data_IF_027082273118
#
_entry.id   IF_027082273118
#
_cell.length_a   1.000
_cell.length_b   1.000
_cell.length_c   1.000
_cell.angle_alpha   90.00
_cell.angle_beta   90.00
_cell.angle_gamma   90.00
#
_symmetry.space_group_name_H-M   'P 1'
#
loop_
_entity.id
_entity.type
_entity.pdbx_description
1 polymer ?
#
# COMPACT_ATOMS: atom_id res chain seq x y z
N UNK A 1 -23.70 -9.30 -10.24
CA UNK A 1 -24.62 -8.46 -10.61
C UNK A 1 -24.35 -6.62 -10.29
N UNK A 2 -23.39 -6.79 -10.24
CA UNK A 2 -22.84 -5.28 -9.99
C UNK A 2 -22.64 -4.56 -11.61
N UNK A 3 -21.88 -5.67 -12.43
CA UNK A 3 -21.46 -5.09 -14.14
C UNK A 3 -22.83 -4.55 -15.11
N UNK A 4 -23.57 -4.53 -14.57
CA UNK A 4 -24.72 -3.90 -15.57
C UNK A 4 -25.63 -3.11 -14.95
N UNK A 5 -24.84 -1.72 -13.88
CA UNK A 5 -25.42 -0.52 -13.51
C UNK A 5 -24.41 0.41 -14.17
N UNK A 6 -23.34 -0.38 -14.47
CA UNK A 6 -21.81 0.90 -15.20
C UNK A 6 -22.53 1.02 -16.51
N UNK A 7 -23.13 0.66 -17.35
CA UNK A 7 -23.73 0.77 -18.57
C UNK A 7 -24.49 2.49 -18.78
N UNK A 8 -25.56 2.00 -17.42
CA UNK A 8 -26.71 3.72 -17.90
C UNK A 8 -26.54 4.52 -16.92
N UNK A 9 -25.14 4.71 -16.71
CA UNK A 9 -24.87 5.70 -15.83
C UNK A 9 -23.69 6.90 -16.98
N UNK A 10 -23.86 6.34 -18.21
CA UNK A 10 -23.25 7.04 -19.56
C UNK A 10 -24.06 7.99 -20.28
N UNK A 11 -25.36 7.96 -19.75
CA UNK A 11 -26.68 8.96 -20.86
C UNK A 11 -27.31 9.88 -19.26
N UNK A 12 -27.04 9.56 -17.76
CA UNK A 12 -27.57 10.69 -17.19
C UNK A 12 -26.56 11.79 -17.03
N UNK A 13 -25.09 11.56 -16.94
CA UNK A 13 -24.33 12.33 -16.48
C UNK A 13 -24.22 13.68 -17.15
N UNK A 14 -24.64 13.78 -18.90
CA UNK A 14 -24.55 14.60 -20.13
C UNK A 14 -25.48 15.84 -19.49
N UNK A 15 -26.83 15.46 -18.68
CA UNK A 15 -27.63 16.55 -18.10
C UNK A 15 -27.46 17.43 -16.88
N UNK A 16 -26.10 16.68 -16.16
CA UNK A 16 -26.32 17.40 -14.81
C UNK A 16 -24.87 18.63 -14.90
N UNK A 17 -23.98 18.74 -15.92
CA UNK A 17 -23.07 19.74 -16.35
C UNK A 17 -23.17 20.52 -17.39
N UNK A 18 -24.60 20.31 -17.78
CA UNK A 18 -24.72 21.17 -19.20
C UNK A 18 -25.82 21.98 -18.79
N UNK A 19 -25.85 22.77 -16.98
CA UNK A 19 -26.90 23.23 -16.33
C UNK A 19 -25.70 25.14 -16.29
N UNK A 20 -24.80 25.26 -16.20
CA UNK A 20 -24.20 25.82 -15.44
C UNK A 20 -23.57 26.77 -16.70
N UNK A 21 -23.76 26.79 -17.99
CA UNK A 21 -23.15 27.57 -19.19
C UNK A 21 -24.39 28.71 -19.72
N UNK A 22 -24.82 29.18 -18.46
CA UNK A 22 -25.82 30.14 -18.58
C UNK A 22 -25.38 31.74 -19.72
N UNK A 23 -24.53 31.11 -20.87
CA UNK A 23 -23.83 32.26 -21.77
C UNK A 23 -24.14 32.40 -22.87
N UNK A 24 -24.85 31.84 -23.39
CA UNK A 24 -25.55 31.25 -24.55
C UNK A 24 -26.76 32.26 -24.65
N UNK A 25 -27.38 33.45 -24.24
CA UNK A 25 -28.24 34.35 -24.58
C UNK A 25 -27.95 34.93 -26.04
N UNK A 26 -29.05 34.70 -27.10
CA UNK A 26 -29.15 35.58 -28.23
C UNK A 26 -27.76 35.42 -29.07
N UNK A 27 -27.80 34.85 -29.57
CA UNK A 27 -26.96 35.53 -31.38
C UNK A 27 -27.76 34.53 -32.51
N UNK A 28 -28.69 34.39 -32.43
CA UNK A 28 -29.05 34.23 -34.02
C UNK A 28 -30.33 34.76 -34.52
N UNK A 29 -30.43 36.00 -35.02
CA UNK A 29 -31.57 36.00 -36.09
C UNK A 29 -31.28 35.53 -37.80
N UNK A 30 -31.78 34.98 -38.10
CA UNK A 30 -31.72 34.60 -39.83
C UNK A 30 -31.11 33.88 -40.57
N UNK A 31 -32.05 32.58 -40.93
CA UNK A 31 -31.77 31.85 -42.47
C UNK A 31 -30.45 31.65 -43.01
N UNK A 32 -30.12 30.36 -42.39
CA UNK A 32 -29.44 28.87 -43.20
C UNK A 32 -29.47 27.93 -42.26
N UNK A 33 -30.29 27.01 -42.35
CA UNK A 33 -30.22 25.74 -41.19
C UNK A 33 -29.49 24.63 -41.41
N UNK A 34 -28.52 24.41 -42.70
CA UNK A 34 -27.99 23.49 -42.93
C UNK A 34 -26.35 23.10 -42.39
N UNK A 35 -25.97 24.39 -42.53
CA UNK A 35 -24.64 24.19 -41.91
C UNK A 35 -24.36 24.34 -40.51
N UNK A 36 -25.36 24.91 -39.97
CA UNK A 36 -24.59 25.01 -38.34
C UNK A 36 -24.85 23.91 -37.55
N UNK A 37 -25.92 22.34 -37.85
CA UNK A 37 -25.40 21.56 -37.22
C UNK A 37 -23.92 20.51 -36.95
N UNK A 38 -23.51 20.93 -38.25
CA UNK A 38 -21.70 20.40 -38.31
C UNK A 38 -21.24 20.56 -37.31
N UNK A 39 -20.87 21.62 -37.49
CA UNK A 39 -19.95 22.12 -36.20
C UNK A 39 -20.32 22.01 -34.89
N UNK A 40 -21.47 22.20 -34.68
CA UNK A 40 -21.95 21.52 -33.51
C UNK A 40 -22.01 20.31 -32.81
N UNK A 41 -22.09 19.23 -33.89
CA UNK A 41 -21.82 17.93 -33.74
C UNK A 41 -20.08 17.91 -33.57
N UNK A 42 -19.41 18.30 -34.33
CA UNK A 42 -18.17 17.98 -33.90
C UNK A 42 -17.32 18.58 -32.89
N UNK A 43 -18.13 19.76 -31.88
CA UNK A 43 -18.05 20.32 -30.71
C UNK A 43 -17.93 19.34 -29.34
N UNK A 44 -19.10 18.90 -29.58
CA UNK A 44 -19.62 17.89 -28.83
C UNK A 44 -18.95 16.62 -29.10
N UNK A 45 -17.90 16.32 -29.95
CA UNK A 45 -17.55 15.01 -30.34
C UNK A 45 -16.10 15.45 -29.49
N UNK A 46 -15.61 16.53 -29.33
CA UNK A 46 -14.36 17.22 -29.31
C UNK A 46 -14.57 17.02 -27.22
N UNK A 47 -15.65 17.58 -26.87
CA UNK A 47 -15.72 17.78 -25.43
C UNK A 47 -16.02 16.03 -25.10
N UNK A 48 -16.40 15.43 -25.66
CA UNK A 48 -16.36 13.73 -25.29
C UNK A 48 -14.81 13.08 -25.76
N UNK A 49 -13.79 13.33 -26.24
CA UNK A 49 -12.83 13.39 -26.44
C UNK A 49 -12.01 13.87 -24.83
N UNK A 50 -12.02 15.14 -25.03
CA UNK A 50 -11.69 15.53 -23.67
C UNK A 50 -11.48 15.13 -22.15
N UNK A 51 -13.28 14.81 -21.87
CA UNK A 51 -13.89 13.73 -21.14
C UNK A 51 -13.01 12.77 -20.96
N UNK A 52 -12.76 11.91 -22.23
CA UNK A 52 -11.82 10.60 -21.77
C UNK A 52 -10.63 10.98 -21.68
N UNK A 53 -9.62 11.49 -22.51
CA UNK A 53 -8.60 12.02 -21.74
C UNK A 53 -8.49 12.66 -19.99
N UNK A 54 -9.50 12.86 -19.29
CA UNK A 54 -10.07 13.62 -18.05
C UNK A 54 -9.97 12.54 -17.27
N UNK A 55 -10.91 11.50 -17.62
CA UNK A 55 -11.21 10.34 -16.69
C UNK A 55 -10.21 9.53 -16.83
N UNK A 56 -9.29 9.34 -17.96
CA UNK A 56 -7.91 8.28 -17.41
C UNK A 56 -6.91 9.38 -16.49
N UNK A 57 -6.93 10.28 -16.58
CA UNK A 57 -6.02 11.21 -15.94
C UNK A 57 -6.49 10.98 -14.26
N UNK A 58 -7.87 11.41 -14.17
CA UNK A 58 -8.53 10.82 -12.93
C UNK A 58 -8.14 9.17 -11.73
N UNK A 59 -8.22 8.03 -12.86
CA UNK A 59 -8.37 7.02 -12.72
C UNK A 59 -6.89 6.84 -12.44
N UNK A 60 -5.38 7.31 -13.15
CA UNK A 60 -4.34 7.03 -12.57
C UNK A 60 -4.36 7.93 -11.53
N UNK A 61 -4.82 9.30 -11.11
CA UNK A 61 -4.24 10.17 -9.63
C UNK A 61 -4.81 8.74 -8.73
N UNK A 62 -6.33 8.51 -8.74
CA UNK A 62 -7.02 7.85 -7.84
C UNK A 62 -6.33 6.49 -7.71
N UNK A 63 -5.69 5.69 -8.45
CA UNK A 63 -4.89 4.38 -8.63
C UNK A 63 -3.48 5.13 -7.41
N UNK A 64 -2.79 5.89 -7.72
CA UNK A 64 -1.61 6.42 -7.08
C UNK A 64 -1.95 6.81 -5.72
N UNK A 65 -2.74 7.49 -5.42
CA UNK A 65 -3.34 8.20 -4.06
C UNK A 65 -3.36 6.70 -3.24
N UNK A 66 -4.77 6.20 -3.67
CA UNK A 66 -4.95 4.82 -3.12
C UNK A 66 -3.66 3.86 -2.72
N UNK A 67 -2.51 3.68 -3.48
CA UNK A 67 -1.87 2.70 -2.99
C UNK A 67 -1.00 3.71 -2.10
N UNK A 68 -0.56 4.32 -2.44
CA UNK A 68 0.70 5.72 -1.69
C UNK A 68 -0.28 5.79 0.24
N UNK A 69 -1.34 5.82 0.23
CA UNK A 69 -2.07 5.30 1.17
C UNK A 69 -2.02 4.58 2.01
N UNK A 70 -1.71 3.40 1.39
CA UNK A 70 -2.28 1.85 1.69
C UNK A 70 -0.29 1.55 1.94
N UNK A 71 0.56 2.04 1.57
CA UNK A 71 1.85 2.14 2.20
C UNK A 71 2.21 2.90 3.34
N UNK A 72 1.67 4.35 3.24
CA UNK A 72 1.52 5.19 4.67
C UNK A 72 0.84 4.67 5.77
N UNK A 73 0.00 4.16 5.92
CA UNK A 73 -0.38 3.19 7.08
C UNK A 73 0.31 2.47 7.30
N UNK A 74 1.66 2.26 6.93
CA UNK A 74 2.40 1.76 7.94
C UNK A 74 2.96 2.37 8.99
N UNK A 75 3.02 4.01 8.71
CA UNK A 75 3.44 4.97 9.74
C UNK A 75 2.57 4.95 10.98
N UNK A 76 1.59 4.06 11.19
CA UNK A 76 0.82 3.69 12.23
C UNK A 76 1.54 2.87 13.24
N UNK A 77 2.06 1.87 12.32
CA UNK A 77 3.07 0.57 12.96
C UNK A 77 4.39 0.89 13.28
N UNK A 78 4.73 2.37 12.94
CA UNK A 78 5.89 2.61 12.96
C UNK A 78 5.64 3.47 14.83
N UNK A 79 4.85 4.06 14.72
CA UNK A 79 4.20 4.63 16.59
C UNK A 79 4.45 4.20 17.15
N UNK A 80 3.57 3.03 16.90
CA UNK A 80 3.38 1.65 17.92
C UNK A 80 4.33 1.50 18.39
N UNK A 81 5.77 0.89 17.26
CA UNK A 81 6.69 -0.11 17.84
C UNK A 81 7.78 1.23 18.75
N UNK A 82 7.31 2.30 18.06
CA UNK A 82 8.17 3.37 18.79
C UNK A 82 7.75 3.61 20.68
N UNK A 83 6.70 3.87 20.26
CA UNK A 83 5.80 3.53 22.07
C UNK A 83 6.50 2.16 22.89
N UNK A 84 6.65 1.18 22.25
CA UNK A 84 7.07 -0.44 23.02
C UNK A 84 8.45 0.10 23.11
N UNK A 85 9.11 0.50 22.06
CA UNK A 85 11.16 0.96 22.61
C UNK A 85 10.79 1.89 23.80
N UNK A 86 10.08 2.74 24.11
CA UNK A 86 10.16 4.30 25.28
C UNK A 86 10.07 3.38 26.33
N UNK A 87 8.72 2.56 26.34
CA UNK A 87 7.97 2.15 27.57
C UNK A 87 8.88 1.15 28.10
N UNK A 88 9.60 0.11 27.33
CA UNK A 88 10.67 -0.66 27.58
C UNK A 88 11.92 -0.04 28.36
N UNK A 89 12.12 1.33 27.79
CA UNK A 89 13.73 2.55 28.31
C UNK A 89 12.77 2.57 29.68
N UNK A 90 11.89 3.22 29.78
CA UNK A 90 10.89 3.59 30.73
C UNK A 90 11.07 3.20 32.13
N UNK A 91 10.68 1.75 31.86
CA UNK A 91 11.07 0.49 32.56
C UNK A 91 12.05 0.18 33.24
N UNK A 92 12.98 0.20 32.45
CA UNK A 92 14.42 -0.17 33.15
C UNK A 92 15.05 1.15 33.53
N UNK A 93 15.14 2.49 33.26
CA UNK A 93 15.57 3.15 34.23
C UNK A 93 15.57 3.73 35.72
N UNK A 94 14.42 3.46 36.35
CA UNK A 94 14.58 3.42 37.40
C UNK A 94 15.84 2.13 38.14
N UNK A 95 15.94 1.15 37.43
CA UNK A 95 16.76 -0.23 37.64
C UNK A 95 18.17 0.47 37.61
N UNK A 96 18.20 1.62 36.82
CA UNK A 96 19.89 1.08 36.79
C UNK A 96 20.31 2.69 37.75
N UNK A 97 19.50 3.22 38.66
CA UNK A 97 19.57 4.53 39.95
C UNK A 97 19.42 3.46 41.22
N UNK A 98 18.80 2.47 41.38
CA UNK A 98 18.24 1.71 42.46
C UNK A 98 19.66 0.97 43.38
N UNK A 99 20.99 0.40 42.38
CA UNK A 99 22.20 0.20 42.94
C UNK A 99 23.22 -0.20 41.92
N UNK A 100 24.56 -0.40 42.27
CA UNK A 100 25.17 -0.52 41.22
C UNK A 100 25.07 -1.61 40.48
N UNK A 101 25.26 -2.78 41.27
CA UNK A 101 24.75 -4.02 40.66
C UNK A 101 23.25 -4.15 39.85
N UNK A 102 22.05 -3.36 39.85
CA UNK A 102 21.10 -3.55 39.15
C UNK A 102 21.41 -2.87 37.91
N UNK A 103 22.47 -1.60 38.04
CA UNK A 103 22.87 -0.70 36.93
C UNK A 103 23.98 -1.68 36.29
N UNK A 104 24.69 -2.49 36.48
CA UNK A 104 25.47 -3.36 35.79
C UNK A 104 24.30 -4.48 35.05
N UNK A 105 23.80 -5.02 35.84
CA UNK A 105 22.80 -5.96 34.89
C UNK A 105 22.12 -5.35 33.72
N UNK A 106 21.57 -4.04 33.85
CA UNK A 106 20.66 -3.21 32.89
C UNK A 106 22.11 -2.54 31.98
N UNK A 107 22.89 -2.14 31.87
CA UNK A 107 24.03 -1.56 30.82
C UNK A 107 24.73 -3.16 30.46
N UNK A 108 24.25 -4.01 30.89
CA UNK A 108 24.41 -5.16 29.97
C UNK A 108 24.11 -5.65 28.91
N UNK A 109 22.58 -5.55 29.03
CA UNK A 109 21.44 -6.05 28.27
C UNK A 109 21.17 -5.34 27.20
N UNK A 110 21.09 -3.84 28.05
CA UNK A 110 20.36 -2.78 27.27
C UNK A 110 20.46 -2.85 25.58
N UNK A 111 21.60 -2.85 25.64
CA UNK A 111 21.99 -2.93 23.87
C UNK A 111 21.78 -3.71 23.32
N UNK A 112 21.28 -4.64 23.42
CA UNK A 112 19.69 -5.15 22.42
C UNK A 112 18.48 -4.24 22.38
N UNK A 113 18.43 -3.57 22.67
CA UNK A 113 16.94 -2.94 22.73
C UNK A 113 17.57 -1.96 21.82
N UNK A 114 16.78 -1.54 20.05
CA UNK A 114 17.51 -0.57 19.39
C UNK A 114 17.06 0.57 19.95
N UNK A 115 17.71 2.02 19.73
CA UNK A 115 16.96 2.87 19.96
C UNK A 115 15.94 3.41 18.48
N UNK A 116 15.21 4.30 19.79
CA UNK A 116 13.58 4.37 18.53
C UNK A 116 14.38 5.25 17.16
N UNK A 117 15.57 5.88 17.18
CA UNK A 117 15.81 6.53 15.73
C UNK A 117 16.11 5.03 14.62
N UNK A 118 16.45 4.49 15.58
CA UNK A 118 17.16 3.02 14.39
C UNK A 118 16.00 2.39 13.78
N UNK A 119 15.12 2.25 14.73
CA UNK A 119 14.00 1.12 14.44
C UNK A 119 13.15 2.19 13.62
N UNK A 120 12.98 3.39 13.92
CA UNK A 120 12.00 4.22 13.13
C UNK A 120 13.04 4.12 11.56
N UNK A 121 14.32 4.54 11.80
CA UNK A 121 14.64 4.65 9.96
C UNK A 121 14.52 2.97 9.16
N UNK A 122 14.52 1.94 9.89
CA UNK A 122 14.00 0.57 9.12
C UNK A 122 12.60 0.30 8.71
N UNK A 123 11.78 0.93 9.48
CA UNK A 123 10.84 1.58 9.18
C UNK A 123 10.52 2.10 8.14
N UNK A 124 10.82 3.11 8.03
CA UNK A 124 10.79 4.41 7.38
C UNK A 124 11.71 3.78 5.84
N UNK A 125 12.62 3.19 5.19
CA UNK A 125 13.25 2.08 4.68
C UNK A 125 12.34 1.59 3.83
N UNK A 126 11.15 0.70 4.67
CA UNK A 126 10.37 -0.58 4.21
C UNK A 126 9.20 0.19 3.75
N UNK A 127 8.98 1.30 3.71
CA UNK A 127 7.70 2.55 3.35
C UNK A 127 8.30 3.09 2.03
N UNK A 128 9.71 3.63 2.01
CA UNK A 128 10.22 3.85 0.68
C UNK A 128 10.48 3.06 -0.34
N UNK A 129 10.64 1.95 -0.16
CA UNK A 129 10.90 1.19 -0.68
C UNK A 129 9.47 0.51 -1.93
N UNK A 130 8.31 0.72 -0.59
CA UNK A 130 7.09 0.54 -1.28
C UNK A 130 6.69 1.71 -2.17
N UNK A 131 6.71 3.37 -1.66
CA UNK A 131 6.22 4.62 -2.62
C UNK A 131 7.37 4.49 -3.93
N UNK A 132 8.64 3.90 -4.16
CA UNK A 132 9.54 4.14 -4.91
C UNK A 132 8.54 3.10 -6.36
N UNK A 133 7.87 2.35 -6.31
CA UNK A 133 7.44 1.47 -6.92
C UNK A 133 6.12 2.29 -7.54
N UNK A 134 5.67 3.64 -7.37
CA UNK A 134 4.24 3.90 -8.53
C UNK A 134 4.84 4.18 -9.56
N UNK A 135 5.57 4.97 -9.90
CA UNK A 135 5.70 5.02 -11.31
C UNK A 135 6.20 3.88 -12.35
N UNK A 136 6.15 2.47 -11.90
CA UNK A 136 6.18 1.56 -12.47
C UNK A 136 5.01 0.81 -12.55
N UNK A 137 4.17 1.39 -11.69
CA UNK A 137 2.28 0.96 -11.41
C UNK A 137 1.94 1.94 -12.93
N UNK A 138 2.02 2.89 -12.58
CA UNK A 138 1.08 3.65 -13.57
C UNK A 138 2.05 4.20 -15.13
N UNK A 139 3.52 4.09 -15.55
CA UNK A 139 3.69 4.65 -16.15
C UNK A 139 3.23 4.00 -17.56
N UNK A 140 2.53 2.90 -17.50
CA UNK A 140 1.75 2.44 -19.17
C UNK A 140 0.34 3.45 -19.18
N UNK A 141 0.03 3.08 -18.13
CA UNK A 141 -1.42 4.27 -18.16
C UNK A 141 -1.30 5.47 -18.59
N UNK A 142 -0.52 6.11 -18.40
CA UNK A 142 0.19 7.77 -18.82
C UNK A 142 0.46 7.42 -20.06
N UNK A 143 1.35 6.69 -20.58
CA UNK A 143 1.89 6.11 -22.30
C UNK A 143 0.39 6.10 -22.59
N UNK A 144 -0.65 5.65 -22.90
CA UNK A 144 -1.71 5.15 -23.63
C UNK A 144 -2.79 6.46 -23.20
N UNK A 145 -2.93 7.21 -22.16
CA UNK A 145 -3.63 8.31 -22.05
C UNK A 145 -2.84 9.63 -22.90
N UNK A 146 -1.71 9.54 -22.85
CA UNK A 146 -0.81 10.40 -24.03
C UNK A 146 -1.01 9.91 -25.59
N UNK A 147 -1.00 8.81 -25.73
CA UNK A 147 -0.99 8.42 -26.85
C UNK A 147 -2.95 8.62 -27.38
N UNK A 148 -3.77 8.44 -26.77
CA UNK A 148 -5.16 8.96 -27.03
C UNK A 148 -5.32 10.13 -27.07
N UNK A 149 -4.70 11.03 -26.65
CA UNK A 149 -4.63 12.55 -26.33
C UNK A 149 -3.88 13.33 -27.60
N UNK A 150 -2.62 12.46 -28.48
CA UNK A 150 -2.12 12.54 -29.13
C UNK A 150 -2.90 12.69 -30.98
N UNK A 151 -3.55 11.57 -30.39
CA UNK A 151 -4.66 10.52 -31.60
C UNK A 151 -5.58 11.71 -31.74
N UNK A 152 -6.29 12.46 -30.63
CA UNK A 152 -7.09 13.76 -30.71
C UNK A 152 -7.06 14.62 -31.66
N UNK A 153 -5.74 15.34 -31.05
CA UNK A 153 -5.28 16.74 -31.49
C UNK A 153 -4.74 16.54 -32.80
N UNK A 154 -4.13 15.65 -33.25
CA UNK A 154 -3.12 15.42 -34.59
C UNK A 154 -4.18 14.44 -35.52
N UNK A 155 -5.12 13.29 -35.46
CA UNK A 155 -5.51 12.41 -36.35
C UNK A 155 -7.13 12.95 -36.47
N UNK A 156 -7.58 12.91 -34.88
CA UNK A 156 -8.92 13.54 -35.77
C UNK A 156 -9.28 15.42 -36.00
N UNK A 157 -8.10 16.13 -35.71
CA UNK A 157 -8.37 17.48 -35.98
C UNK A 157 -8.12 17.82 -37.75
N UNK A 158 -7.02 16.90 -37.77
CA UNK A 158 -6.35 16.95 -39.09
C UNK A 158 -7.70 16.38 -40.03
N UNK A 159 -8.58 14.84 -39.67
CA UNK A 159 -9.42 14.69 -40.25
C UNK A 159 -10.87 15.81 -40.77
N UNK A 160 -11.22 16.19 -39.63
CA UNK A 160 -12.30 17.40 -39.83
C UNK A 160 -11.53 18.28 -40.34
N UNK A 161 -10.65 18.52 -40.78
CA UNK A 161 -10.14 20.03 -41.38
C UNK A 161 -10.09 19.58 -42.97
N UNK A 162 -9.27 17.94 -42.88
CA UNK A 162 -10.07 17.63 -44.02
C UNK A 162 -10.86 17.52 -44.88
N UNK A 163 -12.26 17.29 -44.21
CA UNK A 163 -13.73 17.14 -44.78
C UNK A 163 -14.04 18.07 -44.96
N UNK A 164 -13.31 19.51 -44.00
CA UNK A 164 -13.40 21.23 -44.84
C UNK A 164 -12.88 21.34 -45.88
N UNK A 165 -12.05 20.97 -46.09
CA UNK A 165 -11.52 21.48 -47.47
C UNK A 165 -11.77 20.81 -48.00
N UNK A 166 -11.97 19.63 -48.08
CA UNK A 166 -12.48 18.73 -49.51
C UNK A 166 -13.52 19.35 -50.05
N UNK A 167 -14.39 18.98 -49.21
CA UNK A 167 -16.12 19.51 -49.41
C UNK A 167 -16.77 20.01 -49.05
N UNK A 168 -16.46 21.56 -49.52
CA UNK A 168 -17.01 22.70 -49.41
C UNK A 168 -18.67 22.61 -49.30
N UNK A 169 -18.91 24.06 -49.22
CA UNK A 169 -20.47 24.35 -48.98
C UNK A 169 -21.46 23.83 -50.19
N UNK A 170 -20.79 23.36 -51.20
CA UNK A 170 -21.46 23.10 -52.80
C UNK A 170 -21.73 21.35 -52.50
N UNK A 171 -21.00 20.25 -51.45
CA UNK A 171 -21.72 19.03 -51.63
C UNK A 171 -21.88 18.74 -50.07
N UNK A 172 -22.79 19.47 -49.17
CA UNK A 172 -23.71 18.56 -48.35
C UNK A 172 -23.08 17.56 -47.71
N UNK A 173 -23.89 16.40 -48.42
CA UNK A 173 -24.11 15.36 -48.25
C UNK A 173 -22.58 14.73 -47.95
N UNK A 174 -21.63 14.47 -48.76
CA UNK A 174 -20.53 14.23 -48.61
C UNK A 174 -19.49 15.09 -47.72
N UNK A 175 -19.87 16.21 -47.46
CA UNK A 175 -19.13 16.63 -46.06
C UNK A 175 -19.48 16.23 -44.71
N UNK A 176 -21.07 15.81 -44.64
CA UNK A 176 -21.56 15.04 -43.48
C UNK A 176 -20.96 13.59 -43.49
N UNK A 177 -21.02 12.66 -44.33
CA UNK A 177 -20.44 11.66 -44.53
C UNK A 177 -19.13 11.80 -44.21
N UNK A 178 -18.52 12.55 -44.70
CA UNK A 178 -16.44 12.38 -44.18
C UNK A 178 -16.49 12.70 -42.63
N UNK A 179 -17.21 13.68 -42.32
CA UNK A 179 -17.30 13.89 -40.86
C UNK A 179 -17.64 12.91 -39.71
N UNK A 180 -18.87 11.73 -40.86
CA UNK A 180 -19.15 10.82 -39.64
C UNK A 180 -17.91 9.82 -39.75
N UNK A 181 -17.78 9.24 -40.48
CA UNK A 181 -16.11 8.63 -41.32
C UNK A 181 -15.14 9.06 -39.69
N UNK A 182 -14.76 10.05 -39.47
CA UNK A 182 -13.81 10.77 -39.08
C UNK A 182 -14.31 10.49 -37.71
N UNK A 183 -15.33 10.98 -37.44
CA UNK A 183 -15.89 10.53 -35.60
C UNK A 183 -16.03 8.75 -35.41
N UNK A 184 -16.87 8.09 -36.52
CA UNK A 184 -16.78 6.52 -36.30
C UNK A 184 -15.82 5.68 -36.36
N UNK A 185 -14.18 6.46 -37.05
CA UNK A 185 -12.53 5.94 -36.73
C UNK A 185 -11.76 6.35 -35.41
N UNK A 186 -12.51 7.17 -34.91
CA UNK A 186 -11.97 8.29 -33.52
C UNK A 186 -12.71 7.63 -32.65
N UNK A 187 -14.17 6.80 -32.31
CA UNK A 187 -15.00 6.24 -31.46
C UNK A 187 -13.96 4.43 -31.42
N UNK A 188 -13.54 4.17 -32.70
CA UNK A 188 -13.06 2.90 -32.69
C UNK A 188 -11.71 3.02 -32.15
N UNK A 189 -10.87 3.80 -32.30
CA UNK A 189 -9.80 3.90 -31.66
C UNK A 189 -9.74 4.25 -30.07
N UNK A 190 -10.73 5.18 -29.85
CA UNK A 190 -11.08 5.61 -28.33
C UNK A 190 -11.72 3.96 -27.60
N UNK A 191 -11.99 3.32 -27.96
CA UNK A 191 -12.72 2.25 -27.27
C UNK A 191 -11.21 0.84 -27.35
N UNK A 192 -10.58 1.06 -28.40
CA UNK A 192 -9.25 0.24 -28.39
C UNK A 192 -8.51 0.50 -26.98
N UNK A 193 -8.66 1.96 -26.85
CA UNK A 193 -7.28 2.42 -25.82
C UNK A 193 -8.34 2.31 -24.90
N UNK A 194 -9.40 2.16 -24.65
CA UNK A 194 -10.32 2.29 -23.08
C UNK A 194 -10.17 0.76 -22.98
N UNK A 195 -9.84 -0.09 -23.99
CA UNK A 195 -9.78 -1.65 -23.63
C UNK A 195 -8.15 -1.62 -22.69
N UNK A 196 -7.17 -1.14 -23.80
CA UNK A 196 -6.28 -1.65 -23.07
C UNK A 196 -5.25 -1.07 -21.94
N UNK A 197 -6.05 0.30 -21.37
CA UNK A 197 -6.23 1.38 -20.58
C UNK A 197 -6.85 0.80 -19.42
N UNK A 198 -8.23 -0.23 -19.40
CA UNK A 198 -8.86 -1.31 -18.44
C UNK A 198 -7.52 -2.11 -17.93
N UNK A 199 -6.91 -2.89 -19.06
CA UNK A 199 -5.99 -4.18 -18.89
C UNK A 199 -5.11 -4.07 -18.54
N UNK A 200 -4.57 -2.32 -18.56
CA UNK A 200 -3.38 -2.26 -17.57
C UNK A 200 -3.75 -1.50 -16.29
N UNK A 201 -4.62 -0.93 -16.03
CA UNK A 201 -4.72 -0.68 -14.07
C UNK A 201 -5.34 -1.94 -13.80
N UNK A 202 -5.94 -3.29 -13.98
CA UNK A 202 -6.20 -4.71 -13.24
C UNK A 202 -4.56 -5.13 -13.36
N UNK A 203 -3.50 -4.64 -14.24
CA UNK A 203 -2.71 -5.24 -13.91
C UNK A 203 -1.62 -4.71 -12.80
N UNK A 204 -1.92 -3.08 -12.74
CA UNK A 204 -1.75 -2.22 -11.66
C UNK A 204 -1.71 -2.58 -10.59
N UNK A 205 -3.16 -3.15 -10.42
CA UNK A 205 -3.87 -3.22 -9.03
C UNK A 205 -3.15 -4.66 -8.45
N UNK A 206 -2.98 -5.76 -9.07
CA UNK A 206 -2.31 -7.10 -9.08
C UNK A 206 -1.13 -6.74 -8.68
N UNK A 207 -0.18 -6.01 -9.34
CA UNK A 207 1.18 -5.63 -8.89
C UNK A 207 1.61 -4.80 -7.45
N UNK A 208 0.16 -3.56 -7.27
CA UNK A 208 0.07 -2.78 -6.33
C UNK A 208 0.08 -3.36 -4.78
N UNK A 209 -1.07 -4.94 -5.17
CA UNK A 209 -1.26 -5.49 -4.21
C UNK A 209 -0.16 -6.36 -3.23
N UNK A 210 0.82 -6.57 -4.28
CA UNK A 210 2.21 -7.35 -4.27
C UNK A 210 3.12 -6.09 -3.22
N UNK A 211 3.03 -4.99 -3.51
CA UNK A 211 3.80 -4.03 -3.13
C UNK A 211 3.79 -3.52 -2.04
N UNK A 212 2.41 -3.42 -1.81
CA UNK A 212 1.92 -3.42 -0.41
C UNK A 212 2.41 -4.38 0.60
N UNK A 213 1.86 -5.42 0.23
CA UNK A 213 2.11 -6.70 0.75
C UNK A 213 3.43 -6.73 1.66
N UNK A 214 4.60 -6.76 0.38
CA UNK A 214 6.26 -6.82 0.78
C UNK A 214 6.63 -5.52 1.66
N UNK A 215 5.85 -4.65 1.48
CA UNK A 215 6.24 -3.30 1.99
C UNK A 215 5.60 -3.77 3.66
N UNK A 216 4.71 -4.00 4.08
CA UNK A 216 3.77 -4.91 5.46
C UNK A 216 4.83 -5.54 6.23
N UNK A 217 5.24 -6.68 5.00
CA UNK A 217 5.63 -7.56 5.78
C UNK A 217 7.44 -7.52 6.57
N UNK A 218 7.75 -6.27 5.55
CA UNK A 218 9.19 -5.62 6.03
C UNK A 218 8.65 -4.84 7.14
N UNK A 219 8.05 -4.11 7.31
CA UNK A 219 7.76 -3.49 8.91
C UNK A 219 7.43 -4.28 9.68
N UNK A 220 6.87 -5.44 9.64
CA UNK A 220 6.35 -6.76 10.19
C UNK A 220 7.64 -7.45 10.88
N UNK A 221 8.47 -7.73 10.13
CA UNK A 221 9.79 -7.70 10.28
C UNK A 221 10.73 -7.10 11.37
N UNK A 222 10.54 -6.12 11.36
CA UNK A 222 11.55 -5.00 12.31
C UNK A 222 10.75 -4.98 13.48
N UNK A 223 9.02 -4.88 13.26
CA UNK A 223 8.58 -5.02 14.63
C UNK A 223 8.89 -5.99 15.16
N UNK A 224 8.72 -7.40 15.00
CA UNK A 224 8.79 -8.61 15.50
C UNK A 224 10.37 -8.66 16.07
N UNK A 225 11.30 -8.17 15.44
CA UNK A 225 12.97 -8.47 15.86
C UNK A 225 12.94 -7.40 16.59
N UNK A 226 12.66 -6.41 17.28
CA UNK A 226 12.81 -5.44 18.04
C UNK A 226 11.70 -6.13 18.91
N UNK A 227 10.63 -6.50 19.41
CA UNK A 227 9.86 -7.07 20.33
C UNK A 227 10.24 -8.30 20.96
N UNK A 228 11.22 -8.74 20.02
CA UNK A 228 11.53 -9.87 20.28
C UNK A 228 13.00 -9.67 21.52
N UNK A 229 13.72 -8.89 20.38
CA UNK A 229 14.88 -7.87 21.70
C UNK A 229 14.58 -7.80 22.90
N UNK A 230 13.44 -7.01 22.52
CA UNK A 230 13.51 -6.21 23.79
C UNK A 230 12.86 -7.06 24.99
N UNK A 231 11.79 -8.61 24.61
CA UNK A 231 11.45 -9.72 25.78
C UNK A 231 12.89 -10.20 26.20
N UNK A 232 13.47 -10.37 25.06
CA UNK A 232 14.92 -10.87 25.45
C UNK A 232 15.97 -10.36 26.91
N UNK A 233 15.89 -9.15 25.86
CA UNK A 233 16.82 -8.03 26.88
C UNK A 233 16.20 -7.58 28.31
N UNK A 234 14.97 -8.03 28.51
CA UNK A 234 13.94 -7.99 29.97
C UNK A 234 13.90 -9.33 30.55
N UNK A 235 14.13 -10.40 29.79
CA UNK A 235 13.97 -11.57 30.75
C UNK A 235 15.85 -11.52 31.04
N UNK A 236 16.46 -10.97 30.27
CA UNK A 236 18.20 -10.96 30.78
C UNK A 236 18.51 -10.35 31.76
N UNK A 237 17.85 -9.21 31.65
CA UNK A 237 17.74 -8.19 33.32
C UNK A 237 17.16 -9.01 34.45
N UNK A 238 16.60 -9.61 34.27
CA UNK A 238 15.46 -10.31 35.68
C UNK A 238 16.20 -11.57 35.75
N UNK A 239 16.83 -11.86 35.02
CA UNK A 239 17.68 -12.90 35.58
C UNK A 239 19.34 -13.14 36.14
N UNK A 240 19.50 -11.61 35.71
CA UNK A 240 21.28 -10.80 36.43
C UNK A 240 20.57 -10.58 37.83
N UNK A 241 19.31 -9.83 37.61
CA UNK A 241 19.16 -9.83 39.17
C UNK A 241 18.48 -10.23 40.40
N UNK A 242 17.60 -11.45 39.53
CA UNK A 242 17.29 -12.69 40.74
C UNK A 242 18.45 -13.65 40.68
N UNK A 243 19.63 -13.43 39.95
CA UNK A 243 20.83 -14.39 40.39
C UNK A 243 21.03 -14.15 41.60
N UNK A 244 20.74 -14.65 42.86
CA UNK A 244 21.27 -14.36 43.95
C UNK A 244 22.80 -15.60 43.80
N UNK A 245 23.90 -14.97 43.92
CA UNK A 245 25.01 -15.36 44.11
C UNK A 245 24.77 -16.79 43.68
N UNK A 246 24.67 -17.15 42.92
CA UNK A 246 25.34 -18.63 42.24
C UNK A 246 26.97 -18.31 41.81
N UNK A 247 27.87 -17.55 42.28
CA UNK A 247 29.13 -18.16 42.47
C UNK A 247 29.17 -19.27 42.78
N UNK A 248 28.45 -20.04 42.00
CA UNK A 248 29.35 -21.82 42.31
C UNK A 248 29.83 -21.99 40.56
N UNK A 249 31.20 -22.33 40.43
CA UNK A 249 31.77 -22.17 39.18
C UNK A 249 31.25 -23.74 38.93
N UNK A 250 30.61 -24.68 39.75
CA UNK A 250 31.05 -26.06 39.62
C UNK A 250 29.74 -26.13 38.72
N UNK A 251 29.18 -25.52 38.68
CA UNK A 251 27.62 -25.44 37.30
C UNK A 251 28.19 -25.96 35.26
N UNK A 252 29.44 -25.93 35.23
CA UNK A 252 29.80 -26.70 34.15
C UNK A 252 29.84 -28.18 34.61
N UNK A 253 29.32 -28.83 35.33
CA UNK A 253 29.28 -30.28 35.93
C UNK A 253 28.08 -30.86 35.44
N UNK A 254 28.69 -32.02 34.32
CA UNK A 254 27.51 -33.11 33.98
C UNK A 254 26.57 -33.33 35.04
N UNK A 255 25.39 -32.72 34.61
CA UNK A 255 24.77 -33.56 35.40
C UNK A 255 23.98 -34.66 35.49
N UNK A 256 23.83 -35.88 36.11
CA UNK A 256 23.99 -37.13 36.05
C UNK A 256 22.69 -37.65 35.99
N UNK A 257 21.68 -36.69 36.60
CA UNK A 257 20.12 -36.93 36.74
C UNK A 257 19.35 -35.99 35.98
N UNK A 258 18.93 -36.38 34.66
CA UNK A 258 18.31 -35.42 34.09
C UNK A 258 16.83 -36.03 33.65
N UNK A 259 15.58 -35.62 34.37
CA UNK A 259 14.59 -35.92 34.20
C UNK A 259 13.70 -35.19 33.14
N UNK A 260 13.61 -36.00 32.05
CA UNK A 260 12.75 -36.01 30.67
C UNK A 260 11.44 -35.62 30.98
N UNK A 261 10.55 -34.42 30.45
CA UNK A 261 9.73 -34.00 31.06
C UNK A 261 9.00 -33.71 29.70
N UNK A 262 7.40 -34.15 28.96
CA UNK A 262 6.77 -33.96 27.96
C UNK A 262 6.82 -32.45 27.82
N UNK A 263 6.81 -31.50 26.54
CA UNK A 263 6.18 -29.94 26.65
C UNK A 263 4.83 -30.17 27.16
N UNK A 264 3.85 -30.72 26.56
CA UNK A 264 2.59 -30.86 27.29
C UNK A 264 2.43 -30.76 28.98
N UNK A 265 3.34 -30.87 29.88
CA UNK A 265 3.13 -30.43 30.97
C UNK A 265 3.50 -29.49 31.90
N UNK A 266 4.17 -28.52 30.62
CA UNK A 266 3.96 -27.02 30.73
C UNK A 266 2.83 -26.19 30.39
N UNK A 267 1.78 -25.84 31.16
CA UNK A 267 1.38 -24.77 30.92
C UNK A 267 1.86 -23.27 30.64
N UNK A 268 1.94 -22.73 28.86
CA UNK A 268 2.28 -21.71 28.27
C UNK A 268 1.61 -20.74 29.10
N UNK A 269 0.19 -20.60 30.12
CA UNK A 269 0.06 -19.35 30.71
C UNK A 269 0.33 -19.52 31.59
N UNK A 270 0.69 -20.27 32.26
CA UNK A 270 0.78 -20.28 34.05
C UNK A 270 2.16 -19.76 34.64
N UNK A 271 2.05 -18.69 35.27
CA UNK A 271 3.51 -18.56 35.98
C UNK A 271 4.31 -19.80 37.07
N UNK A 272 3.29 -20.77 37.30
CA UNK A 272 3.68 -21.65 38.16
C UNK A 272 3.32 -23.35 37.66
N UNK A 273 5.03 -24.01 37.38
CA UNK A 273 4.86 -25.38 37.23
C UNK A 273 4.59 -26.27 38.50
N UNK A 274 3.86 -27.73 38.03
CA UNK A 274 4.39 -28.78 39.39
C UNK A 274 5.92 -28.84 39.59
N UNK A 275 6.09 -28.99 40.65
CA UNK A 275 7.82 -29.80 40.82
C UNK A 275 7.71 -31.12 40.29
N UNK A 276 8.83 -31.02 39.36
CA UNK A 276 8.81 -32.53 38.79
C UNK A 276 9.63 -33.51 39.96
N UNK A 277 10.26 -32.88 40.88
CA UNK A 277 11.06 -33.97 41.73
C UNK A 277 10.05 -34.19 43.16
N UNK A 278 8.75 -34.01 43.33
CA UNK A 278 7.86 -34.08 44.13
C UNK A 278 7.86 -35.24 44.44
N UNK A 279 8.00 -35.35 46.07
CA UNK A 279 8.68 -37.15 46.17
C UNK A 279 9.25 -38.07 46.53
N UNK A 280 10.12 -37.37 45.37
CA UNK A 280 11.80 -37.53 45.97
C UNK A 280 12.22 -37.62 47.55
N UNK A 281 12.84 -38.94 48.06
CA UNK A 281 13.53 -39.03 49.53
C UNK A 281 15.34 -39.05 49.37
N UNK A 282 15.49 -38.99 48.37
CA UNK A 282 16.81 -38.28 48.18
C UNK A 282 17.48 -37.46 47.14
N UNK A 283 18.34 -36.54 48.34
CA UNK A 283 18.93 -35.53 47.89
C UNK A 283 20.15 -35.74 47.01
N UNK A 284 20.09 -35.52 45.66
CA UNK A 284 20.91 -36.07 44.43
C UNK A 284 21.85 -34.60 44.81
N UNK A 285 22.95 -34.49 44.38
CA UNK A 285 24.26 -33.28 43.80
C UNK A 285 23.58 -32.48 43.43
N UNK A 286 23.17 -32.50 41.64
CA UNK A 286 22.31 -32.09 40.97
C UNK A 286 21.18 -32.84 40.55
N UNK A 287 20.35 -31.81 40.32
CA UNK A 287 18.57 -32.08 39.65
C UNK A 287 18.26 -31.44 38.33
N UNK A 288 18.29 -31.92 37.29
CA UNK A 288 17.68 -31.02 36.42
C UNK A 288 16.51 -31.74 35.77
N UNK A 289 15.77 -30.93 34.44
CA UNK A 289 14.80 -31.53 34.11
C UNK A 289 15.21 -31.45 32.49
N UNK A 290 14.83 -32.02 31.28
CA UNK A 290 15.36 -31.09 29.94
C UNK A 290 13.32 -31.45 29.17
N UNK A 291 13.62 -30.44 28.83
CA UNK A 291 11.76 -30.31 27.67
C UNK A 291 11.53 -31.59 26.45
N UNK A 292 11.30 -32.47 26.53
CA UNK A 292 11.32 -33.23 25.25
C UNK A 292 9.81 -32.50 23.96
N UNK A 293 10.15 -32.15 22.87
CA UNK A 293 9.23 -32.06 22.12
C UNK A 293 9.32 -33.37 20.92
N UNK A 294 7.81 -33.98 21.21
CA UNK A 294 7.55 -34.83 20.15
C UNK A 294 6.88 -34.03 18.84
#
# INVERSE_FOLDING_TARGET
MFLKIIFTFTIILVAAKAQQNTGLINYYNTQNSSFIRNDEYIEVVRQQNDFHIWYYTHQIESFRDVYLNRINSIEVQQKLLMGEISRANEILMPLTVLSDFSRECVEKYKNLIPSETAAESEVERCMLSGRGQVNSLINSMVSTNQTLSTYYVGTFEKGVTNCRSKFNASNPLNYVQCLADVVSASNVYTVDNQRIFSAQLELAKGSANVYVKQAQECSFSVQNSTISNIRSAANLIDLCLNETVDENPDCEGYCEEVLIIPASMIDPNSTKMANPFFGRNETGECLTFDIWDL
#
